data_IF_175995501443
#
_entry.id   IF_175995501443
#
_cell.length_a   1.000
_cell.length_b   1.000
_cell.length_c   1.000
_cell.angle_alpha   90.00
_cell.angle_beta   90.00
_cell.angle_gamma   90.00
#
_symmetry.space_group_name_H-M   'P 1'
#
loop_
_entity.id
_entity.type
_entity.pdbx_description
1 polymer ?
#
# COMPACT_ATOMS: atom_id res chain seq x y z
N UNK A 1 -39.07 38.32 18.22
CA UNK A 1 -39.25 36.62 18.28
C UNK A 1 -39.00 35.71 16.61
N UNK A 2 -40.25 36.39 16.57
CA UNK A 2 -40.08 35.61 14.94
C UNK A 2 -39.24 35.75 13.88
N UNK A 3 -38.75 36.83 13.95
CA UNK A 3 -37.75 37.56 12.57
C UNK A 3 -36.13 36.60 12.63
N UNK A 4 -36.04 36.50 14.53
CA UNK A 4 -34.84 35.94 14.58
C UNK A 4 -34.44 34.44 14.63
N UNK A 5 -35.98 33.68 14.50
CA UNK A 5 -36.20 32.57 14.42
C UNK A 5 -36.03 31.73 12.67
N UNK A 6 -36.51 32.23 11.79
CA UNK A 6 -36.13 32.78 10.64
C UNK A 6 -34.98 33.07 10.35
N UNK A 7 -34.38 33.82 10.75
CA UNK A 7 -32.80 34.30 10.60
C UNK A 7 -32.13 32.74 10.58
N UNK A 8 -32.10 32.46 11.74
CA UNK A 8 -31.00 31.37 12.45
C UNK A 8 -31.76 30.27 11.75
N UNK A 9 -32.93 29.60 11.02
CA UNK A 9 -33.19 28.41 10.38
C UNK A 9 -32.91 28.83 8.72
N UNK A 10 -32.04 30.15 7.90
CA UNK A 10 -31.99 30.16 7.32
C UNK A 10 -30.40 30.05 7.44
N UNK A 11 -29.59 30.15 8.29
CA UNK A 11 -27.98 29.77 8.59
C UNK A 11 -27.88 28.62 8.56
N UNK A 12 -28.85 28.03 9.15
CA UNK A 12 -29.29 26.86 9.46
C UNK A 12 -29.29 25.53 7.77
N UNK A 13 -29.72 26.50 7.57
CA UNK A 13 -30.25 25.83 6.28
C UNK A 13 -28.69 25.41 4.76
N UNK A 14 -28.38 27.09 5.15
CA UNK A 14 -27.21 27.27 4.43
C UNK A 14 -25.97 26.52 4.82
N UNK A 15 -25.59 26.25 6.02
CA UNK A 15 -24.70 25.28 6.52
C UNK A 15 -25.12 24.14 6.03
N UNK A 16 -25.82 23.60 5.94
CA UNK A 16 -26.59 22.12 5.82
C UNK A 16 -26.09 22.39 3.75
N UNK A 17 -26.92 22.66 2.91
CA UNK A 17 -26.67 23.22 2.27
C UNK A 17 -25.19 22.97 1.28
N UNK A 18 -24.19 24.15 2.20
CA UNK A 18 -22.60 23.84 1.72
C UNK A 18 -22.30 22.59 2.06
N UNK A 19 -22.54 21.62 3.51
CA UNK A 19 -22.26 20.05 3.53
C UNK A 19 -22.54 19.72 2.75
N UNK A 20 -23.56 19.34 1.97
CA UNK A 20 -23.89 18.27 1.26
C UNK A 20 -23.32 18.87 -0.32
N UNK A 21 -22.99 20.25 -0.58
CA UNK A 21 -22.37 20.52 -1.99
C UNK A 21 -20.87 20.10 -2.00
N UNK A 22 -20.21 20.25 -0.93
CA UNK A 22 -19.24 19.58 -0.47
C UNK A 22 -19.07 18.27 -0.42
N UNK A 23 -19.75 17.58 0.41
CA UNK A 23 -19.76 15.89 0.15
C UNK A 23 -19.99 15.21 -1.23
N UNK A 24 -20.98 15.83 -2.13
CA UNK A 24 -21.04 15.99 -3.70
C UNK A 24 -19.63 15.87 -4.16
N UNK A 25 -19.40 17.43 -4.47
CA UNK A 25 -18.52 17.58 -4.63
C UNK A 25 -17.03 16.68 -5.00
N UNK A 26 -16.41 16.59 -3.60
CA UNK A 26 -15.78 15.40 -3.51
C UNK A 26 -15.91 14.08 -3.40
N UNK A 27 -17.43 13.74 -3.42
CA UNK A 27 -17.60 12.38 -4.18
C UNK A 27 -17.14 12.03 -5.56
N UNK A 28 -18.42 12.81 -6.89
CA UNK A 28 -18.51 13.37 -8.23
C UNK A 28 -17.83 13.68 -8.83
N UNK A 29 -16.88 14.92 -8.28
CA UNK A 29 -15.65 15.41 -9.08
C UNK A 29 -14.44 15.40 -8.77
N UNK A 30 -13.87 15.09 -7.01
CA UNK A 30 -12.71 14.73 -6.75
C UNK A 30 -12.76 13.16 -6.55
N UNK A 31 -13.07 12.51 -7.34
CA UNK A 31 -12.63 10.97 -7.86
C UNK A 31 -12.35 11.48 -9.08
N UNK A 32 -10.73 11.57 -9.00
CA UNK A 32 -10.19 11.66 -10.38
C UNK A 32 -9.29 10.42 -10.24
N UNK A 33 -9.37 8.93 -10.84
CA UNK A 33 -8.87 7.81 -11.24
C UNK A 33 -8.51 6.82 -10.36
N UNK A 34 -9.87 6.54 -9.08
CA UNK A 34 -9.93 5.28 -9.01
C UNK A 34 -10.18 3.99 -9.45
N UNK A 35 -10.34 4.06 -10.83
CA UNK A 35 -9.48 2.99 -11.98
C UNK A 35 -8.86 2.05 -11.54
N UNK A 36 -8.78 0.90 -10.85
CA UNK A 36 -7.96 -0.26 -10.38
C UNK A 36 -7.31 0.03 -11.71
N UNK A 37 -5.87 -0.06 -11.81
CA UNK A 37 -4.83 -0.63 -12.99
C UNK A 37 -5.67 -1.61 -13.61
N UNK A 38 -6.15 -1.97 -15.03
CA UNK A 38 -6.61 -2.96 -15.93
C UNK A 38 -6.02 -4.37 -14.97
N UNK A 39 -6.60 -5.10 -14.18
CA UNK A 39 -6.47 -6.02 -13.81
C UNK A 39 -5.96 -6.98 -15.31
N UNK A 40 -4.50 -7.36 -15.01
CA UNK A 40 -3.78 -8.07 -16.49
C UNK A 40 -4.88 -9.24 -16.63
N UNK A 41 -5.02 -9.63 -17.49
CA UNK A 41 -5.78 -10.45 -18.49
C UNK A 41 -4.64 -12.02 -18.01
N UNK A 42 -4.17 -12.29 -16.43
CA UNK A 42 -3.96 -13.44 -16.36
C UNK A 42 -5.14 -14.39 -16.07
N UNK A 43 -6.05 -14.19 -15.78
CA UNK A 43 -7.33 -15.15 -16.51
C UNK A 43 -6.97 -15.82 -17.53
N UNK A 44 -6.15 -14.85 -18.39
CA UNK A 44 -6.07 -16.27 -19.42
C UNK A 44 -4.46 -17.30 -19.29
N UNK A 45 -3.97 -17.26 -18.42
CA UNK A 45 -2.59 -17.82 -17.75
C UNK A 45 -2.74 -18.48 -16.88
N UNK A 46 -3.72 -19.67 -16.60
CA UNK A 46 -3.91 -20.20 -15.09
C UNK A 46 -3.27 -20.56 -14.37
N UNK A 47 -2.19 -21.91 -15.64
CA UNK A 47 -0.74 -22.13 -15.01
C UNK A 47 0.14 -21.00 -14.10
N UNK A 48 -0.23 -20.01 -14.87
CA UNK A 48 1.14 -18.74 -14.31
C UNK A 48 0.72 -18.26 -13.58
N UNK A 49 -0.66 -17.89 -13.06
CA UNK A 49 -1.56 -17.85 -11.81
C UNK A 49 -1.03 -18.62 -10.25
N UNK A 50 -1.12 -19.92 -11.02
CA UNK A 50 -0.56 -21.14 -10.31
C UNK A 50 0.78 -20.95 -9.54
N UNK A 51 1.30 -20.82 -10.37
CA UNK A 51 2.61 -20.81 -9.76
C UNK A 51 3.41 -19.54 -9.14
N UNK A 52 2.20 -18.22 -9.11
CA UNK A 52 2.56 -17.15 -8.61
C UNK A 52 2.29 -17.39 -6.86
N UNK A 53 1.01 -18.08 -7.31
CA UNK A 53 0.50 -18.34 -5.76
C UNK A 53 0.95 -19.31 -4.60
N UNK A 54 2.01 -20.56 -5.62
CA UNK A 54 2.45 -21.25 -4.91
C UNK A 54 3.96 -20.78 -4.02
N UNK A 55 4.63 -19.97 -5.35
CA UNK A 55 5.83 -19.13 -4.80
C UNK A 55 5.69 -18.39 -3.50
N UNK A 56 4.23 -17.24 -3.69
CA UNK A 56 3.65 -16.46 -2.70
C UNK A 56 3.35 -17.28 -1.27
N UNK A 57 2.58 -18.67 -1.31
CA UNK A 57 2.52 -19.24 -0.03
C UNK A 57 4.03 -20.04 0.80
N UNK A 58 5.23 -20.42 -0.39
CA UNK A 58 6.29 -20.29 0.24
C UNK A 58 7.77 -19.01 1.01
N UNK A 59 6.99 -17.90 0.10
CA UNK A 59 7.62 -16.60 1.03
C UNK A 59 6.81 -16.50 2.30
N UNK A 60 5.72 -16.60 2.43
CA UNK A 60 4.62 -16.04 3.83
C UNK A 60 5.86 -16.43 4.95
N UNK A 61 5.59 -17.57 5.05
CA UNK A 61 6.68 -17.62 6.25
C UNK A 61 7.64 -16.71 6.60
N UNK A 62 8.73 -16.43 6.00
CA UNK A 62 9.85 -15.55 5.67
C UNK A 62 9.47 -14.36 6.48
N UNK A 63 8.24 -13.90 5.46
CA UNK A 63 7.68 -12.55 5.26
C UNK A 63 6.65 -12.21 7.07
N UNK A 64 6.04 -13.05 7.55
CA UNK A 64 6.09 -13.48 8.26
C UNK A 64 6.92 -12.96 10.00
N UNK A 65 8.28 -13.87 9.55
CA UNK A 65 9.09 -13.88 10.46
C UNK A 65 10.09 -12.22 10.56
N UNK A 66 9.92 -11.65 9.33
CA UNK A 66 10.44 -10.28 9.19
C UNK A 66 9.71 -9.20 9.63
N UNK A 67 8.12 -9.81 9.46
CA UNK A 67 7.14 -8.30 10.39
C UNK A 67 6.93 -8.78 11.73
N UNK A 68 6.79 -10.00 12.54
CA UNK A 68 7.65 -10.18 13.78
C UNK A 68 8.52 -9.14 14.07
N UNK A 69 9.67 -9.63 13.80
CA UNK A 69 11.13 -8.90 13.93
C UNK A 69 10.98 -7.23 14.10
N UNK A 70 10.28 -6.77 12.40
CA UNK A 70 9.94 -5.42 12.36
C UNK A 70 8.96 -5.11 13.85
N UNK A 71 8.01 -5.72 14.16
CA UNK A 71 6.98 -5.65 15.43
C UNK A 71 7.99 -5.41 16.21
N UNK A 72 8.72 -6.36 17.14
CA UNK A 72 9.43 -6.35 18.36
C UNK A 72 10.63 -5.01 18.25
N UNK A 73 11.19 -4.88 17.08
CA UNK A 73 12.03 -3.35 16.95
C UNK A 73 10.92 -2.16 17.13
N UNK A 74 10.18 -2.27 16.76
CA UNK A 74 8.84 -0.68 16.89
C UNK A 74 8.64 -1.37 18.61
N UNK A 75 8.47 -2.34 19.24
CA UNK A 75 7.92 -2.17 20.99
C UNK A 75 8.56 -1.66 21.29
N UNK A 76 10.30 -2.11 21.24
CA UNK A 76 11.51 -1.86 22.05
C UNK A 76 11.52 -0.13 21.69
N UNK A 77 11.14 0.17 20.65
CA UNK A 77 11.45 2.05 19.96
C UNK A 77 10.37 2.70 21.34
N UNK A 78 8.98 2.03 21.68
CA UNK A 78 8.43 2.79 22.53
C UNK A 78 8.46 2.45 23.96
N UNK A 79 9.15 1.66 24.27
CA UNK A 79 9.42 1.25 26.23
C UNK A 79 9.98 2.80 26.11
N UNK A 80 9.33 3.04 27.37
CA UNK A 80 9.95 4.30 28.15
C UNK A 80 11.24 4.24 28.94
N UNK A 81 12.18 3.27 29.10
CA UNK A 81 13.37 2.69 29.06
C UNK A 81 14.19 3.02 28.10
N UNK A 82 14.82 3.59 27.23
CA UNK A 82 15.88 3.67 26.36
C UNK A 82 16.90 2.86 26.49
N UNK A 83 16.86 1.70 26.20
CA UNK A 83 17.82 0.44 26.08
C UNK A 83 19.14 0.45 24.41
N UNK A 84 19.72 1.50 24.19
CA UNK A 84 20.57 0.99 22.91
C UNK A 84 20.81 0.01 22.44
N UNK A 85 21.77 -0.50 23.62
CA UNK A 85 22.25 -1.98 22.87
C UNK A 85 20.96 -2.98 22.62
N UNK A 86 19.92 -2.90 23.79
CA UNK A 86 19.48 -4.00 22.99
C UNK A 86 17.75 -3.61 21.97
N UNK A 87 18.35 -2.31 21.52
CA UNK A 87 17.63 -1.83 20.22
C UNK A 87 18.73 -2.07 19.06
N UNK A 88 19.93 -2.15 19.35
CA UNK A 88 20.40 -2.17 18.36
C UNK A 88 21.11 -3.86 17.91
N UNK A 89 20.51 -4.69 19.21
CA UNK A 89 20.20 -6.13 19.10
C UNK A 89 19.33 -6.67 18.13
N UNK A 90 17.87 -5.97 18.37
CA UNK A 90 16.50 -5.84 17.25
C UNK A 90 16.78 -5.60 16.26
N UNK A 91 17.50 -4.45 16.09
CA UNK A 91 17.60 -4.03 14.60
C UNK A 91 18.43 -4.75 13.83
N UNK A 92 19.89 -5.32 13.66
CA UNK A 92 20.36 -6.45 13.35
C UNK A 92 19.51 -7.63 12.86
N UNK A 93 18.58 -7.90 14.48
CA UNK A 93 18.12 -9.07 14.10
C UNK A 93 16.84 -9.06 12.55
N UNK A 94 16.29 -7.80 12.62
CA UNK A 94 15.26 -7.49 11.46
C UNK A 94 15.95 -7.11 10.31
N UNK A 95 17.29 -6.52 10.47
CA UNK A 95 18.00 -6.47 8.84
C UNK A 95 18.46 -7.39 8.57
N UNK A 96 18.64 -8.41 9.26
CA UNK A 96 19.37 -9.93 8.59
C UNK A 96 17.69 -10.74 7.97
N UNK A 97 16.77 -10.50 9.18
CA UNK A 97 15.55 -11.25 8.10
C UNK A 97 15.29 -10.74 7.01
N UNK A 98 14.86 -9.12 7.14
CA UNK A 98 14.64 -8.99 5.66
C UNK A 98 15.69 -9.20 4.53
N UNK A 99 17.14 -9.40 4.83
CA UNK A 99 17.94 -9.51 3.56
C UNK A 99 17.62 -10.99 3.27
N UNK A 100 17.73 -11.57 4.44
CA UNK A 100 17.20 -13.29 3.83
C UNK A 100 15.85 -13.34 3.10
N UNK A 101 14.74 -12.65 3.43
CA UNK A 101 13.42 -12.68 2.58
C UNK A 101 13.73 -12.19 1.32
N UNK A 102 14.33 -10.84 1.18
CA UNK A 102 14.45 -10.10 0.00
C UNK A 102 15.21 -10.98 -0.89
N UNK A 103 16.13 -11.60 -0.33
CA UNK A 103 16.97 -12.85 -1.27
C UNK A 103 16.32 -14.24 -1.46
N UNK A 104 15.87 -14.47 -0.62
CA UNK A 104 14.63 -15.51 -1.42
C UNK A 104 13.42 -14.81 -1.73
N UNK A 105 13.14 -14.24 -1.88
CA UNK A 105 11.99 -13.58 -2.80
C UNK A 105 12.61 -13.35 -4.61
N UNK A 106 13.95 -12.68 -4.38
CA UNK A 106 15.01 -12.43 -5.32
C UNK A 106 14.84 -14.04 -6.30
N UNK A 107 15.58 -14.76 -5.77
CA UNK A 107 15.64 -16.16 -6.38
C UNK A 107 14.38 -16.65 -6.88
N UNK A 108 13.43 -16.52 -6.51
CA UNK A 108 11.86 -17.08 -6.76
C UNK A 108 11.55 -16.46 -7.99
N UNK A 109 11.55 -15.38 -7.89
CA UNK A 109 11.56 -14.43 -9.00
C UNK A 109 12.18 -14.74 -9.94
N UNK A 110 13.17 -15.00 -10.29
CA UNK A 110 14.51 -15.24 -11.39
C UNK A 110 13.71 -16.67 -11.51
N UNK A 111 13.73 -17.80 -10.45
CA UNK A 111 12.67 -19.21 -11.10
C UNK A 111 11.30 -18.77 -12.23
N UNK A 112 10.62 -18.06 -11.37
CA UNK A 112 9.67 -17.69 -11.87
C UNK A 112 9.52 -16.93 -13.37
N UNK A 113 10.41 -16.39 -13.64
CA UNK A 113 10.59 -15.24 -14.85
C UNK A 113 11.51 -16.67 -15.81
N UNK A 114 12.25 -18.06 -15.66
CA UNK A 114 12.81 -18.58 -16.14
C UNK A 114 11.44 -19.33 -16.57
N UNK A 115 10.35 -19.52 -16.19
CA UNK A 115 9.25 -20.27 -16.56
C UNK A 115 8.33 -19.62 -17.30
N UNK A 116 8.38 -18.47 -17.63
CA UNK A 116 6.96 -17.50 -18.15
C UNK A 116 7.97 -17.14 -19.91
N UNK A 117 7.10 -16.87 -20.62
CA UNK A 117 7.37 -16.27 -22.22
C UNK A 117 7.77 -15.02 -21.75
N UNK A 118 8.58 -14.26 -23.26
CA UNK A 118 8.57 -12.91 -23.06
C UNK A 118 7.13 -12.26 -22.90
N UNK A 119 6.67 -12.74 -23.40
CA UNK A 119 5.17 -11.58 -22.98
C UNK A 119 4.41 -12.14 -21.68
N UNK A 120 4.09 -13.27 -21.14
CA UNK A 120 3.83 -13.24 -19.82
C UNK A 120 4.92 -12.20 -18.72
N UNK A 121 6.17 -12.69 -19.16
CA UNK A 121 7.56 -11.98 -18.07
C UNK A 121 6.96 -9.98 -18.26
N UNK A 122 6.46 -9.32 -19.43
CA UNK A 122 6.28 -8.23 -20.04
C UNK A 122 4.67 -7.99 -18.97
N UNK A 123 4.00 -8.97 -19.01
CA UNK A 123 2.58 -8.46 -18.51
C UNK A 123 3.03 -8.09 -17.03
N UNK A 124 3.58 -9.78 -16.53
CA UNK A 124 3.45 -9.32 -14.94
C UNK A 124 4.73 -8.38 -14.22
N UNK A 125 5.50 -8.48 -14.95
CA UNK A 125 6.67 -7.23 -14.15
C UNK A 125 6.34 -5.95 -14.39
N UNK A 126 5.57 -5.41 -15.77
CA UNK A 126 5.25 -3.95 -16.06
C UNK A 126 4.43 -3.44 -15.09
N UNK A 127 3.60 -4.22 -14.32
CA UNK A 127 2.43 -4.03 -13.02
C UNK A 127 3.08 -3.60 -12.07
N UNK A 128 4.08 -4.60 -11.57
CA UNK A 128 5.28 -4.42 -10.16
C UNK A 128 5.56 -2.66 -10.19
N UNK A 129 6.38 -2.20 -11.89
CA UNK A 129 7.31 -1.02 -11.97
C UNK A 129 6.04 -0.35 -11.65
N UNK A 130 4.85 -0.04 -12.75
CA UNK A 130 3.70 1.02 -12.51
C UNK A 130 3.33 1.46 -11.32
N UNK A 131 2.95 0.45 -10.42
CA UNK A 131 2.52 0.36 -9.03
C UNK A 131 3.11 1.81 -7.85
N UNK A 132 4.74 1.19 -8.55
CA UNK A 132 5.73 2.10 -7.81
C UNK A 132 6.15 3.29 -7.93
N UNK A 133 5.73 3.31 -9.17
CA UNK A 133 5.66 5.14 -10.15
C UNK A 133 4.45 6.05 -9.70
N UNK A 134 3.63 5.17 -9.66
CA UNK A 134 2.43 5.62 -9.27
C UNK A 134 2.84 6.24 -7.74
N UNK A 135 3.06 5.67 -6.64
CA UNK A 135 3.22 5.85 -5.92
C UNK A 135 4.00 7.15 -5.51
N UNK A 136 5.41 6.88 -6.30
CA UNK A 136 6.06 8.41 -6.24
C UNK A 136 5.55 9.23 -6.73
N UNK A 137 4.84 9.33 -7.73
CA UNK A 137 4.02 10.32 -7.82
C UNK A 137 2.96 10.98 -6.89
N UNK A 138 2.13 10.12 -6.38
CA UNK A 138 1.49 10.50 -5.39
C UNK A 138 1.91 11.47 -4.50
N UNK A 139 3.21 11.01 -4.10
CA UNK A 139 3.94 11.39 -2.66
C UNK A 139 4.20 12.93 -3.17
N UNK A 140 4.59 12.91 -4.47
CA UNK A 140 4.87 14.22 -4.73
C UNK A 140 4.07 15.31 -5.41
N UNK A 141 3.06 14.39 -5.78
CA UNK A 141 1.80 15.93 -5.91
C UNK A 141 1.08 16.06 -3.75
N UNK A 142 1.46 15.28 -3.07
CA UNK A 142 0.99 15.96 -1.68
C UNK A 142 1.88 17.05 -1.29
N UNK A 143 3.15 16.90 -1.54
CA UNK A 143 4.63 17.56 -1.32
C UNK A 143 4.06 18.90 -1.75
N UNK A 144 3.67 19.21 -3.44
CA UNK A 144 3.54 20.56 -4.11
C UNK A 144 1.82 21.16 -3.29
N UNK A 145 1.42 20.50 -3.02
CA UNK A 145 0.11 20.57 -2.40
C UNK A 145 -0.26 21.76 -0.97
N UNK A 146 1.18 21.88 0.03
CA UNK A 146 1.62 22.04 1.23
C UNK A 146 2.51 23.33 0.95
#
# INVERSE_FOLDING_TARGET
MKKFLMILLAISLVFNIAFISVFIYRTVVERPHFAPPPKPELKNYPELKESILEKKREIQPLYREFMQSKRDFMECLREPIFDEDKLKEKLDRTVKKQKNMEQELGKRLIELRKNMTPEEARIFFSRKMMNSAFLRNQINQRRKKK
#
